data_IF_736384056308
#
_entry.id   IF_736384056308
#
_cell.length_a   1.000
_cell.length_b   1.000
_cell.length_c   1.000
_cell.angle_alpha   90.00
_cell.angle_beta   90.00
_cell.angle_gamma   90.00
#
_symmetry.space_group_name_H-M   'P 1'
#
loop_
_entity.id
_entity.type
_entity.pdbx_description
1 polymer ?
#
# COMPACT_ATOMS: atom_id res chain seq x y z
N UNK A 1 -30.91 -46.54 -38.75
CA UNK A 1 -28.97 -46.19 -38.45
C UNK A 1 -28.92 -44.44 -38.42
N UNK A 2 -28.47 -44.32 -37.35
CA UNK A 2 -28.33 -42.94 -37.49
C UNK A 2 -26.89 -42.82 -37.11
N UNK A 3 -26.44 -41.73 -37.82
CA UNK A 3 -24.64 -41.76 -37.91
C UNK A 3 -24.20 -40.68 -36.58
N UNK A 4 -23.28 -41.66 -36.33
CA UNK A 4 -22.85 -41.19 -34.69
C UNK A 4 -21.89 -39.41 -35.16
N UNK A 5 -22.25 -38.68 -34.71
CA UNK A 5 -21.29 -37.37 -34.88
C UNK A 5 -20.89 -36.85 -33.23
N UNK A 6 -19.93 -37.21 -32.41
CA UNK A 6 -19.77 -37.46 -31.39
C UNK A 6 -18.02 -37.83 -30.84
N UNK A 7 -17.05 -36.85 -31.50
CA UNK A 7 -15.73 -36.96 -30.64
C UNK A 7 -14.45 -36.34 -31.76
N UNK A 8 -14.71 -35.22 -32.30
CA UNK A 8 -13.39 -34.64 -32.57
C UNK A 8 -13.29 -32.55 -32.05
N UNK A 9 -14.13 -32.53 -30.97
CA UNK A 9 -13.46 -31.09 -30.66
C UNK A 9 -12.61 -30.65 -29.15
N UNK A 10 -11.83 -31.69 -28.90
CA UNK A 10 -11.28 -31.97 -27.37
C UNK A 10 -9.49 -31.45 -27.67
N UNK A 11 -9.12 -32.10 -28.93
CA UNK A 11 -7.57 -31.88 -29.16
C UNK A 11 -7.08 -30.10 -29.16
N UNK A 12 -8.06 -28.91 -29.44
CA UNK A 12 -7.16 -28.20 -29.67
C UNK A 12 -7.37 -27.40 -28.83
N UNK A 13 -8.34 -26.83 -28.20
CA UNK A 13 -8.03 -26.49 -26.85
C UNK A 13 -6.80 -26.58 -25.98
N UNK A 14 -6.77 -27.93 -25.71
CA UNK A 14 -5.53 -28.56 -24.68
C UNK A 14 -4.19 -28.12 -25.50
N UNK A 15 -4.04 -28.02 -26.33
CA UNK A 15 -2.96 -27.39 -27.22
C UNK A 15 -2.33 -25.99 -26.82
N UNK A 16 -3.10 -25.51 -27.34
CA UNK A 16 -3.17 -23.39 -26.82
C UNK A 16 -3.34 -23.67 -25.33
N UNK A 17 -4.41 -24.01 -24.46
CA UNK A 17 -3.40 -23.74 -23.61
C UNK A 17 -2.25 -24.40 -22.37
N UNK A 18 -1.88 -25.39 -23.31
CA UNK A 18 -0.74 -26.30 -22.95
C UNK A 18 0.80 -25.20 -23.41
N UNK A 19 0.50 -24.75 -24.51
CA UNK A 19 1.31 -23.56 -24.96
C UNK A 19 1.78 -22.29 -24.29
N UNK A 20 0.26 -22.04 -24.35
CA UNK A 20 0.16 -20.93 -22.86
C UNK A 20 0.57 -21.15 -21.60
N UNK A 21 0.78 -22.11 -21.29
CA UNK A 21 1.04 -22.87 -19.66
C UNK A 21 2.68 -22.97 -19.43
N UNK A 22 3.22 -23.10 -20.50
CA UNK A 22 4.57 -23.19 -20.85
C UNK A 22 4.97 -21.99 -21.26
N UNK A 23 4.57 -21.17 -21.83
CA UNK A 23 4.96 -19.74 -22.11
C UNK A 23 5.42 -18.84 -20.70
N UNK A 24 4.22 -18.66 -20.01
CA UNK A 24 4.10 -18.36 -18.75
C UNK A 24 4.50 -18.48 -17.67
N UNK A 25 5.48 -20.42 -17.52
CA UNK A 25 6.24 -20.74 -17.19
C UNK A 25 7.75 -20.19 -17.37
N UNK A 26 7.92 -20.22 -18.79
CA UNK A 26 9.70 -19.17 -19.01
C UNK A 26 9.28 -18.33 -18.54
N UNK A 27 8.14 -17.56 -18.59
CA UNK A 27 8.56 -15.77 -18.40
C UNK A 27 8.78 -15.65 -17.19
N UNK A 28 7.67 -16.18 -16.18
CA UNK A 28 8.07 -16.49 -14.71
C UNK A 28 9.49 -16.95 -14.01
N UNK A 29 9.99 -17.43 -14.57
CA UNK A 29 11.43 -18.31 -14.67
C UNK A 29 12.01 -16.98 -14.38
N UNK A 30 12.47 -16.21 -15.06
CA UNK A 30 13.36 -14.73 -15.45
C UNK A 30 12.52 -13.67 -13.78
N UNK A 31 11.25 -13.99 -13.74
CA UNK A 31 10.98 -12.93 -12.64
C UNK A 31 11.32 -13.40 -11.28
N UNK A 32 10.91 -14.95 -11.29
CA UNK A 32 11.43 -15.18 -9.85
C UNK A 32 12.80 -15.06 -9.64
N UNK A 33 14.10 -15.52 -10.45
CA UNK A 33 15.51 -15.03 -10.44
C UNK A 33 15.62 -13.45 -10.17
N UNK A 34 14.60 -12.42 -10.84
CA UNK A 34 15.15 -11.58 -10.56
C UNK A 34 15.01 -10.84 -9.31
N UNK A 35 13.34 -11.63 -8.74
CA UNK A 35 13.49 -11.55 -7.35
C UNK A 35 14.00 -11.72 -5.82
N UNK A 36 14.96 -12.99 -6.30
CA UNK A 36 15.62 -13.78 -5.31
C UNK A 36 16.86 -12.75 -5.33
N UNK A 37 17.86 -12.03 -6.23
CA UNK A 37 18.71 -11.17 -6.57
C UNK A 37 18.26 -9.98 -5.79
N UNK A 38 16.96 -9.46 -5.94
CA UNK A 38 16.39 -8.25 -5.35
C UNK A 38 16.38 -8.29 -4.07
N UNK A 39 15.77 -9.07 -3.41
CA UNK A 39 15.39 -9.41 -2.30
C UNK A 39 13.56 -8.74 -2.16
N UNK A 40 13.18 -9.01 -0.81
CA UNK A 40 11.87 -8.17 -0.75
C UNK A 40 11.47 -6.82 -0.73
N UNK A 41 10.47 -6.05 -1.26
CA UNK A 41 10.53 -4.42 -1.10
C UNK A 41 11.99 -3.59 -1.53
N UNK A 42 12.56 -4.23 -3.11
CA UNK A 42 13.14 -3.65 -3.55
C UNK A 42 12.77 -2.53 -4.01
N UNK A 43 13.45 -1.32 -4.04
CA UNK A 43 13.58 -0.09 -4.82
C UNK A 43 14.06 -0.19 -6.46
N UNK A 44 14.58 -1.12 -6.46
CA UNK A 44 15.30 -1.34 -7.45
C UNK A 44 15.04 -2.09 -8.62
N UNK A 45 13.37 -2.52 -8.46
CA UNK A 45 13.02 -3.14 -9.61
C UNK A 45 12.65 -2.00 -10.91
N UNK A 46 11.84 -1.26 -10.23
CA UNK A 46 11.72 -0.17 -11.62
C UNK A 46 12.94 0.62 -11.96
N UNK A 47 13.89 1.53 -11.61
CA UNK A 47 14.90 1.35 -12.22
C UNK A 47 15.69 -0.02 -13.33
N UNK A 48 15.72 -0.93 -13.19
CA UNK A 48 16.33 -1.50 -13.73
C UNK A 48 15.38 -2.04 -14.91
N UNK A 49 13.97 -2.58 -14.64
CA UNK A 49 13.00 -2.67 -15.97
C UNK A 49 13.17 -1.74 -16.89
N UNK A 50 13.19 -0.01 -16.58
CA UNK A 50 13.07 0.72 -17.15
C UNK A 50 14.69 1.34 -17.74
N UNK A 51 15.73 1.05 -17.22
CA UNK A 51 17.31 0.54 -17.78
C UNK A 51 17.34 -0.13 -19.05
N UNK A 52 17.08 -1.29 -18.33
CA UNK A 52 17.61 -2.72 -19.15
C UNK A 52 16.26 -3.53 -20.09
N UNK A 53 15.12 -2.88 -19.22
CA UNK A 53 13.88 -3.63 -20.10
C UNK A 53 13.40 -5.23 -19.27
N UNK A 54 13.43 -6.21 -20.00
CA UNK A 54 12.81 -7.23 -19.08
C UNK A 54 13.48 -7.87 -18.12
N UNK A 55 13.08 -8.49 -17.27
CA UNK A 55 13.94 -9.75 -16.57
C UNK A 55 15.05 -10.65 -17.47
N UNK A 56 14.43 -11.40 -18.80
CA UNK A 56 15.36 -11.91 -19.52
C UNK A 56 16.31 -11.30 -20.18
N UNK A 57 16.31 -9.70 -20.45
CA UNK A 57 16.94 -9.16 -21.14
C UNK A 57 18.26 -8.74 -19.92
N UNK A 58 18.31 -8.17 -18.75
CA UNK A 58 18.77 -8.48 -17.82
C UNK A 58 19.43 -9.92 -17.09
N UNK A 59 18.75 -10.57 -17.36
CA UNK A 59 19.31 -11.55 -17.34
C UNK A 59 20.75 -12.47 -18.45
N UNK A 60 20.33 -11.73 -19.44
CA UNK A 60 21.43 -11.49 -20.70
C UNK A 60 22.99 -10.84 -20.50
N UNK A 61 22.48 -9.55 -19.62
CA UNK A 61 23.79 -9.01 -19.54
C UNK A 61 24.68 -9.46 -18.36
N UNK A 62 26.27 -9.25 -18.93
CA UNK A 62 27.30 -9.56 -18.20
C UNK A 62 27.47 -8.59 -16.82
N UNK A 63 28.63 -8.81 -16.52
CA UNK A 63 28.25 -8.12 -14.95
C UNK A 63 29.13 -6.38 -15.13
N UNK A 64 30.17 -6.15 -16.29
CA UNK A 64 30.30 -4.92 -16.92
C UNK A 64 29.06 -4.21 -17.10
N UNK A 65 28.41 -5.13 -18.25
CA UNK A 65 27.45 -3.94 -18.83
C UNK A 65 26.30 -3.43 -17.77
N UNK A 66 26.08 -4.09 -16.22
CA UNK A 66 25.10 -3.66 -15.60
C UNK A 66 25.69 -2.83 -14.70
N UNK A 67 27.20 -3.33 -14.38
CA UNK A 67 28.12 -1.82 -13.75
C UNK A 67 28.81 -0.63 -14.54
N UNK A 68 27.99 -0.49 -15.95
CA UNK A 68 28.34 0.14 -16.34
C UNK A 68 27.14 1.69 -16.09
N UNK A 69 25.86 1.12 -15.68
CA UNK A 69 24.70 1.93 -15.42
C UNK A 69 25.25 2.46 -13.88
N UNK A 70 24.61 3.69 -13.61
CA UNK A 70 24.37 4.53 -12.19
C UNK A 70 23.53 3.79 -11.72
N UNK A 71 22.32 3.45 -12.08
CA UNK A 71 21.13 2.58 -11.32
C UNK A 71 22.04 1.21 -10.81
N UNK A 72 22.97 0.52 -11.11
CA UNK A 72 23.30 -0.70 -10.46
C UNK A 72 24.41 -0.21 -9.17
N UNK A 73 24.30 -0.51 -8.20
CA UNK A 73 25.26 -0.67 -7.88
C UNK A 73 26.59 -1.78 -7.56
N UNK A 74 27.22 -1.68 -7.43
CA UNK A 74 29.07 -3.24 -7.45
C UNK A 74 28.09 -4.65 -7.13
N UNK A 75 27.30 -4.55 -5.66
CA UNK A 75 26.81 -5.38 -5.00
C UNK A 75 25.84 -6.07 -5.86
N UNK A 76 24.89 -4.85 -6.67
CA UNK A 76 23.85 -5.46 -7.06
C UNK A 76 24.20 -6.04 -8.50
N UNK A 77 25.28 -5.32 -9.20
CA UNK A 77 25.92 -6.19 -10.32
C UNK A 77 26.10 -7.51 -10.29
N UNK A 78 27.09 -7.77 -9.24
CA UNK A 78 27.71 -9.22 -8.59
C UNK A 78 26.53 -10.13 -8.36
N UNK A 79 25.43 -9.64 -7.85
CA UNK A 79 24.55 -10.53 -7.82
C UNK A 79 23.11 -10.96 -9.28
N UNK A 80 23.67 -10.19 -10.02
CA UNK A 80 22.66 -10.36 -11.08
C UNK A 80 23.91 -11.01 -12.22
N UNK A 81 25.06 -11.06 -12.09
CA UNK A 81 25.94 -11.97 -12.49
C UNK A 81 26.09 -12.98 -12.28
N UNK A 82 25.28 -13.42 -11.26
CA UNK A 82 25.20 -14.98 -11.00
C UNK A 82 23.15 -15.18 -11.36
N UNK A 83 24.35 -16.01 -12.80
CA UNK A 83 22.65 -16.77 -13.71
C UNK A 83 22.19 -18.10 -13.09
N UNK A 84 22.35 -18.64 -12.20
CA UNK A 84 22.17 -19.67 -11.29
C UNK A 84 20.46 -19.60 -11.80
N UNK A 85 19.81 -20.62 -12.36
CA UNK A 85 18.10 -20.44 -12.40
C UNK A 85 17.44 -21.54 -11.69
N UNK A 86 18.27 -22.43 -10.86
CA UNK A 86 18.06 -24.05 -10.25
C UNK A 86 16.85 -23.28 -9.10
N UNK A 87 16.82 -21.90 -8.47
CA UNK A 87 16.32 -21.97 -7.35
C UNK A 87 15.14 -21.64 -8.07
N UNK A 88 15.28 -20.92 -8.86
CA UNK A 88 13.71 -20.47 -9.49
C UNK A 88 12.75 -21.96 -10.20
N UNK A 89 13.81 -22.58 -10.75
CA UNK A 89 13.08 -23.63 -10.95
C UNK A 89 12.57 -24.78 -9.95
N UNK A 90 13.32 -24.62 -8.88
CA UNK A 90 12.87 -25.59 -7.73
C UNK A 90 11.46 -24.42 -6.89
N UNK A 91 11.35 -23.36 -7.23
CA UNK A 91 10.57 -22.62 -6.74
C UNK A 91 8.73 -23.15 -7.68
N UNK A 92 9.05 -22.75 -8.89
CA UNK A 92 8.19 -23.20 -10.09
C UNK A 92 7.42 -24.34 -10.07
N UNK A 93 8.26 -25.34 -9.25
CA UNK A 93 8.26 -26.92 -9.61
C UNK A 93 7.37 -27.25 -8.25
N UNK A 94 7.62 -26.48 -7.12
CA UNK A 94 7.16 -26.83 -5.97
C UNK A 94 6.08 -25.92 -5.98
N UNK A 95 5.75 -24.49 -6.45
CA UNK A 95 4.27 -24.01 -6.94
C UNK A 95 3.15 -24.87 -7.54
N UNK A 96 3.43 -25.28 -8.39
CA UNK A 96 3.19 -26.20 -9.31
C UNK A 96 2.08 -27.63 -8.72
N UNK A 97 3.62 -27.86 -7.87
CA UNK A 97 3.11 -29.45 -6.85
C UNK A 97 2.05 -29.48 -5.75
N UNK A 98 2.13 -28.09 -5.60
CA UNK A 98 1.16 -27.70 -4.28
C UNK A 98 -0.09 -26.45 -4.78
N UNK A 99 -0.18 -26.46 -6.15
CA UNK A 99 -1.36 -25.65 -6.69
C UNK A 99 -0.75 -24.60 -6.16
N UNK A 100 0.11 -23.30 -5.79
CA UNK A 100 -0.01 -22.33 -5.68
C UNK A 100 0.22 -21.58 -7.13
N UNK A 101 -0.42 -20.55 -7.41
CA UNK A 101 -0.23 -19.78 -8.37
C UNK A 101 1.28 -18.64 -7.75
N UNK A 102 1.30 -18.14 -9.43
CA UNK A 102 2.49 -17.19 -9.25
C UNK A 102 2.57 -16.05 -10.24
N UNK A 103 2.85 -14.97 -9.85
CA UNK A 103 1.39 -13.55 -10.66
C UNK A 103 3.06 -12.88 -10.59
N UNK A 104 3.63 -12.64 -11.54
CA UNK A 104 4.92 -11.71 -12.10
C UNK A 104 4.26 -10.44 -12.11
N UNK A 105 5.16 -9.04 -12.10
CA UNK A 105 5.01 -7.86 -12.19
C UNK A 105 4.36 -7.66 -13.67
N UNK A 106 4.69 -8.65 -15.00
CA UNK A 106 4.22 -8.04 -16.10
C UNK A 106 2.75 -8.88 -16.19
N UNK A 107 2.45 -9.84 -15.52
CA UNK A 107 1.55 -10.50 -15.64
C UNK A 107 -0.02 -9.50 -15.51
N UNK A 108 -0.96 -9.52 -16.46
CA UNK A 108 -2.50 -8.88 -16.98
C UNK A 108 -3.37 -9.03 -15.26
N UNK A 109 -3.03 -10.07 -15.12
CA UNK A 109 -3.78 -9.59 -13.45
C UNK A 109 -3.56 -9.21 -12.48
N UNK A 110 -1.69 -8.63 -12.71
CA UNK A 110 -1.15 -7.91 -11.53
C UNK A 110 -1.48 -6.17 -11.23
N UNK A 111 -2.18 -6.41 -9.95
CA UNK A 111 -2.84 -4.85 -9.61
C UNK A 111 -2.27 -4.00 -10.07
N UNK A 112 -2.73 -3.05 -10.80
CA UNK A 112 -2.14 -2.03 -11.10
C UNK A 112 -2.19 -0.86 -10.31
N UNK A 113 -2.61 -0.65 -8.74
CA UNK A 113 -2.19 -0.21 -7.56
C UNK A 113 -0.87 -0.64 -7.09
N UNK A 114 -0.60 -2.00 -7.17
CA UNK A 114 0.85 -2.30 -6.74
C UNK A 114 1.89 -1.97 -7.97
N UNK A 115 1.57 -1.58 -8.83
CA UNK A 115 2.42 -0.80 -9.73
C UNK A 115 2.73 0.14 -9.74
N UNK A 116 2.31 1.42 -9.14
CA UNK A 116 2.01 2.52 -9.05
C UNK A 116 3.36 2.47 -6.97
N UNK A 117 3.80 1.75 -6.52
CA UNK A 117 4.16 1.62 -5.67
C UNK A 117 6.12 2.04 -6.39
N UNK A 118 6.69 2.64 -4.82
CA UNK A 118 7.85 2.51 -5.35
C UNK A 118 8.84 1.45 -5.06
N UNK A 119 8.49 0.11 -4.50
CA UNK A 119 9.17 -0.95 -4.22
C UNK A 119 8.24 -1.98 -4.45
N UNK A 120 7.52 -2.16 -5.71
CA UNK A 120 6.72 -3.00 -5.86
C UNK A 120 7.28 -4.57 -5.97
N UNK A 121 5.90 -5.70 -5.72
CA UNK A 121 6.83 -7.19 -5.61
C UNK A 121 6.86 -7.73 -7.10
N UNK A 122 8.17 -7.87 -7.26
CA UNK A 122 8.38 -8.17 -8.20
C UNK A 122 7.48 -9.62 -9.04
N UNK A 123 7.18 -10.85 -8.10
CA UNK A 123 6.26 -11.79 -8.01
C UNK A 123 5.52 -11.71 -6.88
N UNK A 124 4.37 -12.10 -6.77
CA UNK A 124 3.60 -12.94 -5.74
C UNK A 124 3.28 -14.32 -5.97
N UNK A 125 3.21 -14.76 -5.31
CA UNK A 125 2.68 -16.42 -5.17
C UNK A 125 1.30 -16.15 -4.14
N UNK A 126 0.35 -17.25 -5.07
CA UNK A 126 -1.41 -16.95 -4.25
C UNK A 126 -1.72 -18.27 -4.16
N UNK A 127 -2.92 -18.81 -3.63
CA UNK A 127 -3.85 -19.54 -3.62
C UNK A 127 -5.15 -18.76 -3.63
N UNK A 128 -5.61 -19.50 -4.09
CA UNK A 128 -7.61 -18.71 -4.34
C UNK A 128 -8.13 -18.69 -5.40
N UNK A 129 -8.87 -17.60 -5.53
CA UNK A 129 -9.30 -17.28 -7.01
C UNK A 129 -9.09 -15.99 -7.19
N UNK A 130 -8.11 -15.45 -8.14
CA UNK A 130 -7.79 -14.43 -8.62
C UNK A 130 -9.03 -13.49 -9.62
N UNK A 131 -8.94 -12.15 -8.98
CA UNK A 131 -10.16 -11.58 -9.67
C UNK A 131 -9.75 -10.13 -10.09
N UNK A 132 -10.31 -9.66 -10.96
CA UNK A 132 -9.55 -8.18 -11.49
C UNK A 132 -10.07 -7.29 -9.99
N UNK A 133 -8.68 -6.85 -9.65
CA UNK A 133 -8.98 -6.02 -8.56
C UNK A 133 -9.01 -4.86 -9.08
N UNK A 134 -8.79 -4.12 -10.16
CA UNK A 134 -9.20 -2.68 -10.85
C UNK A 134 -9.69 -2.32 -10.88
N UNK A 135 -11.04 -2.75 -11.11
CA UNK A 135 -12.34 -3.09 -10.78
C UNK A 135 -13.09 -2.39 -10.09
N UNK A 136 -12.65 -2.96 -8.71
CA UNK A 136 -12.99 -3.08 -7.68
C UNK A 136 -12.63 -1.95 -6.09
N UNK A 137 -13.40 -1.43 -5.47
CA UNK A 137 -13.03 -0.85 -4.17
C UNK A 137 -12.39 -1.85 -3.58
N UNK A 138 -10.94 -1.84 -2.67
CA UNK A 138 -10.59 -2.72 -1.72
C UNK A 138 -10.28 -1.73 -0.84
N UNK A 139 -11.08 -2.08 0.32
CA UNK A 139 -10.85 -1.50 1.73
C UNK A 139 -9.59 -2.31 2.30
N UNK A 140 -8.56 -1.73 3.08
CA UNK A 140 -7.41 -2.31 3.82
C UNK A 140 -8.54 -2.21 5.54
N UNK A 141 -8.90 -3.29 6.40
CA UNK A 141 -9.12 -3.29 7.68
C UNK A 141 -8.13 -4.30 8.69
N UNK A 142 -7.67 -3.35 9.48
CA UNK A 142 -6.28 -3.36 10.10
C UNK A 142 -6.52 -3.18 11.43
N UNK A 143 -5.70 -3.64 12.40
CA UNK A 143 -6.09 -2.81 14.03
C UNK A 143 -5.00 -3.85 14.86
N UNK A 144 -5.33 -3.34 16.28
CA UNK A 144 -4.28 -4.06 17.40
C UNK A 144 -4.81 -5.22 17.34
N UNK A 145 -3.80 -6.59 17.81
CA UNK A 145 -4.22 -8.25 17.73
C UNK A 145 -4.49 -8.39 19.42
N UNK A 146 -4.61 -7.22 20.09
CA UNK A 146 -5.02 -7.80 21.09
C UNK A 146 -6.63 -6.44 21.37
N UNK A 147 -7.63 -6.90 20.69
CA UNK A 147 -8.79 -6.18 20.33
C UNK A 147 -9.68 -6.14 21.92
N UNK A 148 -10.52 -5.14 21.46
CA UNK A 148 -11.86 -4.65 22.93
C UNK A 148 -12.51 -5.61 22.53
N UNK A 149 -13.53 -6.10 23.31
CA UNK A 149 -14.81 -6.48 22.93
C UNK A 149 -15.61 -5.50 21.79
N UNK A 150 -15.40 -4.16 21.99
CA UNK A 150 -15.63 -2.70 21.04
C UNK A 150 -14.86 -3.13 19.73
N UNK A 151 -13.85 -3.48 19.56
CA UNK A 151 -12.97 -3.63 18.81
C UNK A 151 -13.62 -4.47 17.82
N UNK A 152 -13.58 -5.76 18.36
CA UNK A 152 -14.34 -6.86 17.69
C UNK A 152 -15.64 -6.90 16.39
N UNK A 153 -16.42 -6.19 17.61
CA UNK A 153 -17.98 -6.11 17.01
C UNK A 153 -17.84 -5.07 15.94
N UNK A 154 -17.05 -4.05 15.67
CA UNK A 154 -16.36 -2.41 14.92
C UNK A 154 -15.64 -3.34 13.93
N UNK A 155 -14.64 -3.99 14.35
CA UNK A 155 -13.98 -4.92 12.98
C UNK A 155 -14.93 -5.77 12.06
N UNK A 156 -15.84 -6.69 12.74
CA UNK A 156 -16.79 -8.06 12.36
C UNK A 156 -17.63 -6.99 11.33
N UNK A 157 -18.78 -5.88 11.79
CA UNK A 157 -19.36 -5.21 11.08
C UNK A 157 -19.10 -4.22 10.00
N UNK A 158 -17.68 -3.59 10.11
CA UNK A 158 -17.31 -3.33 9.15
C UNK A 158 -16.81 -4.05 7.89
N UNK A 159 -16.43 -5.04 8.17
CA UNK A 159 -15.89 -5.91 6.88
C UNK A 159 -17.15 -6.77 6.80
N UNK A 160 -18.09 -7.02 7.31
CA UNK A 160 -19.78 -7.55 7.14
C UNK A 160 -20.41 -5.87 5.68
N UNK A 161 -20.23 -5.21 6.63
CA UNK A 161 -21.16 -3.83 5.38
C UNK A 161 -20.37 -3.73 3.92
N UNK A 162 -18.96 -3.62 4.44
CA UNK A 162 -18.08 -3.13 3.11
C UNK A 162 -18.29 -4.33 2.42
N UNK A 163 -17.76 -5.70 2.64
CA UNK A 163 -18.05 -7.50 1.21
C UNK A 163 -19.87 -7.07 0.84
N UNK A 164 -20.82 -6.70 1.74
CA UNK A 164 -21.88 -6.68 1.32
C UNK A 164 -22.43 -5.72 0.67
N UNK A 165 -21.67 -4.40 0.76
CA UNK A 165 -21.36 -3.29 -1.02
C UNK A 165 -20.89 -3.72 -2.00
N UNK A 166 -20.27 -4.68 -1.80
CA UNK A 166 -18.95 -5.55 -3.05
C UNK A 166 -17.84 -4.46 -2.72
N UNK A 167 -17.69 -4.44 -1.60
CA UNK A 167 -16.21 -4.05 -1.70
C UNK A 167 -15.11 -5.43 -1.52
N UNK A 168 -13.96 -5.41 -1.55
CA UNK A 168 -13.08 -6.32 -1.01
C UNK A 168 -12.46 -5.89 0.04
N UNK A 169 -12.41 -6.88 0.87
CA UNK A 169 -11.65 -6.69 2.24
C UNK A 169 -10.33 -6.97 2.26
N UNK A 170 -9.11 -6.34 2.77
CA UNK A 170 -8.10 -6.76 2.69
C UNK A 170 -7.48 -6.62 4.28
N UNK A 171 -6.74 -7.53 4.00
CA UNK A 171 -5.87 -7.79 5.56
C UNK A 171 -4.54 -8.67 5.78
N UNK A 172 -4.34 -8.39 7.13
CA UNK A 172 -2.82 -9.41 7.21
C UNK A 172 -3.31 -10.71 7.54
N UNK A 173 -4.35 -10.86 7.72
CA UNK A 173 -4.70 -12.44 8.30
C UNK A 173 -4.14 -12.22 9.97
N UNK A 174 -3.83 -11.27 10.78
CA UNK A 174 -2.89 -11.15 11.54
C UNK A 174 -4.15 -11.72 13.35
N UNK A 175 -3.72 -11.71 14.22
CA UNK A 175 -4.81 -11.72 15.39
C UNK A 175 -5.32 -10.97 15.49
N UNK A 176 -6.75 -10.69 16.35
CA UNK A 176 -7.45 -9.42 16.38
C UNK A 176 -8.52 -8.94 15.01
N UNK A 177 -7.88 -7.39 14.92
CA UNK A 177 -8.81 -7.02 13.97
C UNK A 177 -9.23 -7.76 12.76
N UNK A 178 -7.52 -8.15 12.17
CA UNK A 178 -7.39 -8.21 11.15
C UNK A 178 -8.47 -9.45 10.56
N UNK A 179 -8.31 -10.91 11.67
CA UNK A 179 -8.96 -11.88 11.07
C UNK A 179 -10.49 -11.85 11.44
N UNK A 180 -11.20 -10.68 12.42
CA UNK A 180 -12.47 -10.60 12.65
C UNK A 180 -13.59 -9.84 11.46
N UNK A 181 -12.43 -9.07 10.85
CA UNK A 181 -12.99 -8.26 9.90
C UNK A 181 -12.95 -9.48 8.35
N UNK A 182 -12.12 -10.19 7.94
CA UNK A 182 -12.19 -10.98 7.33
C UNK A 182 -13.30 -12.26 7.52
N UNK A 183 -13.98 -12.33 8.63
CA UNK A 183 -14.64 -13.38 9.16
C UNK A 183 -16.11 -12.35 8.61
N UNK A 184 -15.96 -10.88 9.43
CA UNK A 184 -17.48 -10.24 8.82
C UNK A 184 -17.70 -10.43 7.26
N UNK A 185 -16.14 -10.36 6.82
CA UNK A 185 -16.86 -9.91 4.92
C UNK A 185 -17.08 -11.09 4.66
N UNK A 186 -16.41 -12.42 5.28
CA UNK A 186 -17.40 -13.47 4.85
C UNK A 186 -18.51 -13.92 5.05
N UNK A 187 -18.87 -13.52 6.43
CA UNK A 187 -20.23 -13.78 6.78
C UNK A 187 -21.46 -13.01 5.60
N UNK A 188 -20.88 -12.08 4.85
CA UNK A 188 -22.01 -11.63 3.70
C UNK A 188 -21.65 -11.77 2.86
N UNK A 189 -21.08 -13.11 3.06
CA UNK A 189 -20.72 -14.09 1.21
C UNK A 189 -20.14 -13.35 0.41
N UNK A 190 -18.95 -11.89 0.50
CA UNK A 190 -18.79 -11.34 -0.01
C UNK A 190 -16.93 -11.54 -0.46
N UNK A 191 -15.91 -11.14 -0.58
CA UNK A 191 -14.77 -11.35 -0.89
C UNK A 191 -13.83 -10.59 -0.31
N UNK A 192 -12.77 -11.46 0.47
CA UNK A 192 -11.55 -11.20 1.30
C UNK A 192 -10.22 -11.68 0.52
N UNK A 193 -8.85 -10.41 0.93
CA UNK A 193 -7.67 -11.18 0.85
C UNK A 193 -6.86 -11.03 1.97
N UNK A 194 -6.38 -11.97 2.39
CA UNK A 194 -4.94 -12.02 3.18
C UNK A 194 -3.43 -11.71 2.53
N UNK A 195 -2.82 -10.97 2.92
CA UNK A 195 -1.80 -10.87 2.67
C UNK A 195 -0.46 -11.53 3.92
N UNK A 196 0.04 -12.01 3.64
CA UNK A 196 1.11 -12.81 4.49
C UNK A 196 2.23 -12.40 4.70
N UNK A 197 2.97 -12.10 5.67
CA UNK A 197 4.54 -11.83 6.17
C UNK A 197 5.38 -12.95 5.89
N UNK A 198 5.18 -14.14 5.51
CA UNK A 198 5.74 -15.47 5.07
C UNK A 198 5.44 -16.45 4.24
N UNK A 199 6.34 -17.40 4.03
CA UNK A 199 5.95 -18.36 2.02
C UNK A 199 4.52 -18.71 2.28
N UNK A 200 3.73 -18.41 1.16
CA UNK A 200 2.54 -18.98 1.33
C UNK A 200 2.16 -20.57 1.58
N UNK A 201 3.31 -21.03 2.03
CA UNK A 201 2.99 -22.86 2.43
C UNK A 201 3.10 -23.02 3.61
N UNK A 202 3.12 -21.62 4.47
CA UNK A 202 3.15 -21.40 5.93
C UNK A 202 1.74 -20.41 6.19
N UNK A 203 1.62 -21.54 7.37
CA UNK A 203 0.29 -20.76 8.28
C UNK A 203 0.44 -19.85 9.64
N UNK A 204 0.21 -18.51 9.07
CA UNK A 204 1.10 -17.80 9.83
C UNK A 204 -0.09 -16.69 10.89
N UNK A 205 -0.73 -16.45 12.08
CA UNK A 205 -0.69 -17.24 13.01
C UNK A 205 -1.01 -19.18 13.23
N UNK A 206 -0.26 -20.09 13.73
CA UNK A 206 -0.92 -21.36 13.37
C UNK A 206 -2.66 -21.52 13.68
N UNK A 207 -3.28 -20.52 14.31
CA UNK A 207 -4.71 -20.38 14.98
C UNK A 207 -5.14 -20.39 14.04
N UNK A 208 -4.88 -20.02 12.49
CA UNK A 208 -5.30 -19.16 11.55
C UNK A 208 -6.10 -20.36 10.34
N UNK A 209 -5.22 -21.12 10.98
CA UNK A 209 -5.25 -22.56 9.73
C UNK A 209 -7.07 -22.92 9.35
N UNK A 210 -7.87 -22.68 10.26
CA UNK A 210 -9.32 -23.08 9.36
C UNK A 210 -9.33 -21.71 8.93
N UNK A 211 -9.29 -20.13 9.15
CA UNK A 211 -9.58 -18.84 8.31
C UNK A 211 -9.14 -19.05 7.13
N UNK A 212 -7.39 -19.61 6.93
CA UNK A 212 -6.59 -19.11 5.79
C UNK A 212 -7.43 -20.03 4.69
N UNK A 213 -7.84 -21.49 5.04
CA UNK A 213 -9.06 -22.18 4.04
C UNK A 213 -9.82 -21.84 4.04
N UNK A 214 -10.84 -20.93 4.62
CA UNK A 214 -12.05 -20.45 4.07
C UNK A 214 -11.72 -18.75 3.11
N UNK A 215 -10.30 -18.55 3.24
CA UNK A 215 -10.55 -17.29 2.44
C UNK A 215 -9.91 -17.98 1.22
N UNK A 216 -8.95 -18.91 1.22
CA UNK A 216 -8.63 -19.26 -0.17
C UNK A 216 -10.10 -20.02 -0.94
N UNK A 217 -10.92 -20.57 -0.38
CA UNK A 217 -12.16 -20.73 -0.96
C UNK A 217 -12.93 -19.31 -1.28
N UNK A 218 -13.03 -18.24 -0.46
CA UNK A 218 -14.05 -17.23 -0.80
C UNK A 218 -13.35 -16.21 -1.39
N UNK A 219 -11.72 -16.25 -1.60
CA UNK A 219 -11.20 -15.04 -1.88
C UNK A 219 -9.70 -15.25 -2.37
N UNK A 220 -8.57 -14.37 -1.77
CA UNK A 220 -7.21 -14.73 -2.18
C UNK A 220 -6.42 -14.83 -1.17
N UNK A 221 -5.40 -15.40 -0.91
CA UNK A 221 -4.49 -15.49 0.09
C UNK A 221 -2.83 -15.04 -0.79
N UNK A 222 -2.05 -13.78 -0.43
CA UNK A 222 -1.12 -13.53 -1.47
C UNK A 222 -0.11 -13.13 -0.39
N UNK A 223 1.25 -13.37 -1.16
CA UNK A 223 2.46 -13.19 -0.49
C UNK A 223 3.57 -12.69 -1.46
N UNK A 224 4.40 -12.11 -1.44
CA UNK A 224 5.64 -11.88 -1.79
C UNK A 224 6.89 -12.44 -1.31
N UNK A 225 6.42 -13.12 -0.13
CA UNK A 225 8.16 -14.36 0.38
C UNK A 225 7.77 -15.50 -0.29
N UNK A 226 8.75 -16.17 -1.34
CA UNK A 226 8.79 -17.40 -1.47
C UNK A 226 8.14 -18.19 -0.62
N UNK A 227 8.00 -19.34 -1.31
CA UNK A 227 7.77 -20.64 -0.81
C UNK A 227 9.08 -21.51 0.30
N UNK A 228 8.46 -21.74 1.49
CA UNK A 228 9.35 -22.28 2.87
C UNK A 228 9.77 -20.83 3.82
N UNK A 229 9.60 -19.38 3.18
CA UNK A 229 10.37 -18.14 4.13
C UNK A 229 9.12 -18.42 5.31
N UNK A 230 9.92 -18.76 6.21
CA UNK A 230 9.76 -18.53 7.72
C UNK A 230 9.04 -16.98 8.11
N UNK A 231 8.00 -17.48 9.19
CA UNK A 231 7.69 -15.92 9.47
C UNK A 231 8.77 -15.42 10.62
N UNK A 232 9.24 -13.84 9.82
CA UNK A 232 9.66 -13.33 11.34
C UNK A 232 9.10 -12.02 11.52
N UNK A 233 9.46 -11.04 12.58
CA UNK A 233 9.03 -9.50 12.74
C UNK A 233 9.29 -8.81 11.79
N UNK A 234 10.49 -8.97 11.52
CA UNK A 234 10.95 -8.01 10.33
C UNK A 234 10.16 -8.25 8.95
N UNK A 235 9.64 -8.91 8.67
CA UNK A 235 8.57 -9.27 7.36
C UNK A 235 7.19 -8.64 7.50
N UNK A 236 6.73 -8.45 8.80
CA UNK A 236 5.38 -8.17 8.58
C UNK A 236 4.99 -6.25 8.48
N UNK A 237 6.16 -5.45 8.89
CA UNK A 237 6.10 -4.36 8.20
C UNK A 237 6.48 -4.11 7.07
N UNK A 238 6.90 -5.16 6.43
CA UNK A 238 7.37 -5.12 4.50
C UNK A 238 6.23 -5.23 4.16
N UNK A 239 5.68 -6.40 4.56
CA UNK A 239 4.16 -7.00 3.40
C UNK A 239 3.17 -5.86 3.95
N UNK A 240 3.05 -5.30 5.22
CA UNK A 240 2.36 -3.92 5.41
C UNK A 240 1.83 -2.77 3.96
N UNK A 241 2.91 -2.36 3.22
CA UNK A 241 2.89 -1.72 2.34
C UNK A 241 1.86 -2.50 0.95
N UNK A 242 2.33 -3.36 1.26
CA UNK A 242 1.10 -4.69 0.37
C UNK A 242 -0.18 -4.39 0.74
N UNK A 243 -0.74 -4.57 1.88
CA UNK A 243 -2.32 -4.20 2.17
C UNK A 243 -2.43 -2.92 1.77
N UNK A 244 -2.09 -1.85 2.14
CA UNK A 244 -2.58 -0.66 1.50
C UNK A 244 -1.96 -0.34 0.10
N UNK A 245 -1.00 -0.76 -0.08
CA UNK A 245 -0.44 -0.45 -2.14
C UNK A 245 -2.22 -1.49 -2.68
N UNK A 246 -3.12 -2.92 -2.33
CA UNK A 246 -3.75 -3.00 -2.98
C UNK A 246 -4.85 -2.39 -2.94
N UNK A 247 -5.43 -1.46 -1.64
CA UNK A 247 -6.41 -0.93 -1.83
C UNK A 247 -6.40 0.79 -1.73
N UNK A 248 -7.30 1.29 -2.45
CA UNK A 248 -8.06 2.59 -2.38
C UNK A 248 -8.01 3.53 -0.74
N UNK A 249 -8.19 2.90 0.06
CA UNK A 249 -8.16 2.99 1.97
C UNK A 249 -7.86 2.53 2.58
N UNK A 250 -7.60 2.90 3.45
CA UNK A 250 -7.30 1.51 4.82
C UNK A 250 -7.95 2.07 5.93
N UNK A 251 -8.91 1.30 6.64
CA UNK A 251 -9.38 1.27 8.00
C UNK A 251 -8.73 1.19 8.99
N UNK A 252 -8.31 1.83 10.40
CA UNK A 252 -7.92 1.45 11.25
C UNK A 252 -8.95 1.51 12.47
N UNK A 253 -9.08 0.34 12.92
CA UNK A 253 -10.34 -0.16 13.46
C UNK A 253 -10.04 0.10 15.14
N UNK A 254 -8.84 -0.26 15.61
CA UNK A 254 -8.70 0.15 16.85
C UNK A 254 -7.10 -0.48 16.55
N UNK A 255 -6.12 0.83 17.31
CA UNK A 255 -4.43 0.94 17.42
C UNK A 255 -3.71 1.57 18.75
N UNK A 256 -3.25 0.80 19.54
CA UNK A 256 -2.23 2.17 19.90
C UNK A 256 -1.17 2.67 19.54
N UNK A 257 -0.72 3.71 19.98
CA UNK A 257 0.11 4.43 19.13
C UNK A 257 1.81 4.12 18.66
N UNK A 258 1.89 2.95 18.87
CA UNK A 258 3.25 1.92 18.62
C UNK A 258 2.36 0.60 18.34
N UNK A 259 1.39 0.89 17.71
CA UNK A 259 1.05 -0.81 17.15
C UNK A 259 1.43 -0.57 15.36
N UNK A 260 1.26 -2.09 15.14
CA UNK A 260 1.47 -2.74 13.44
C UNK A 260 0.65 -1.96 13.10
N UNK A 261 -0.50 -1.86 13.13
CA UNK A 261 -1.77 -0.93 12.34
C UNK A 261 -1.09 0.47 11.88
N UNK A 262 -0.18 0.98 13.14
CA UNK A 262 -0.18 2.40 13.00
C UNK A 262 1.13 2.45 11.38
N UNK A 263 2.01 1.05 11.58
CA UNK A 263 2.89 1.08 10.10
C UNK A 263 2.18 1.13 8.89
N UNK A 264 0.99 0.13 8.96
CA UNK A 264 -0.25 0.40 7.61
C UNK A 264 -0.73 1.50 7.24
N UNK A 265 -1.16 2.43 8.54
CA UNK A 265 -1.54 3.69 8.13
C UNK A 265 -0.79 4.50 7.43
N UNK A 266 0.78 4.41 7.96
CA UNK A 266 1.64 5.16 7.62
C UNK A 266 1.96 4.95 6.27
N UNK A 267 2.25 3.78 5.86
CA UNK A 267 2.34 3.15 4.53
C UNK A 267 1.26 3.61 3.56
N UNK A 268 -0.11 3.83 3.87
CA UNK A 268 -1.21 4.28 3.51
C UNK A 268 -1.14 5.50 2.57
N UNK A 269 -0.62 6.33 3.77
CA UNK A 269 -0.53 7.78 3.59
C UNK A 269 0.97 8.14 2.64
N UNK A 270 2.07 7.94 2.20
CA UNK A 270 2.80 7.88 1.79
C UNK A 270 2.46 7.09 0.13
N UNK A 271 1.94 6.29 0.46
CA UNK A 271 1.12 5.41 -1.20
C UNK A 271 -0.03 6.32 -1.89
N UNK A 272 -0.15 7.89 -1.09
CA UNK A 272 -1.47 8.73 -1.09
C UNK A 272 -3.09 8.29 -1.00
N UNK A 273 -2.93 6.98 -0.30
CA UNK A 273 -4.28 6.10 0.27
C UNK A 273 -4.92 6.67 1.15
N UNK A 274 -6.17 6.81 0.67
CA UNK A 274 -7.10 7.49 2.53
C UNK A 274 -6.46 6.53 3.37
N UNK A 275 -6.84 7.27 4.54
CA UNK A 275 -6.70 6.72 5.98
C UNK A 275 -7.81 7.09 6.53
N UNK A 276 -9.25 5.96 6.86
CA UNK A 276 -10.14 5.97 8.06
C UNK A 276 -9.51 5.52 8.89
N UNK A 277 -10.41 6.07 10.47
CA UNK A 277 -10.28 5.47 11.64
C UNK A 277 -11.37 5.40 12.25
N UNK A 278 -11.62 4.30 13.05
CA UNK A 278 -12.85 4.20 14.42
C UNK A 278 -12.39 5.02 15.07
N UNK A 279 -13.17 6.03 15.80
CA UNK A 279 -13.20 6.82 16.91
C UNK A 279 -13.14 5.99 18.14
N UNK A 280 -12.54 6.06 19.24
CA UNK A 280 -12.80 5.27 20.38
C UNK A 280 -12.70 6.15 22.16
N UNK A 281 -13.24 5.59 22.73
CA UNK A 281 -12.63 6.46 24.06
C UNK A 281 -11.36 7.33 24.23
N UNK A 282 -11.35 7.79 24.98
CA UNK A 282 -9.79 8.84 25.33
C UNK A 282 -8.86 8.29 26.33
N UNK A 283 -9.52 7.70 27.02
CA UNK A 283 -8.74 6.67 28.40
C UNK A 283 -8.48 5.27 27.43
N UNK A 284 -8.79 4.96 26.76
CA UNK A 284 -8.68 3.50 26.27
C UNK A 284 -7.48 3.59 25.49
N UNK A 285 -6.18 2.72 25.86
CA UNK A 285 -4.87 2.36 25.41
C UNK A 285 -5.57 1.99 23.75
N UNK A 286 -6.13 1.24 23.38
CA UNK A 286 -6.54 0.62 21.96
C UNK A 286 -6.91 1.85 21.03
N UNK A 287 -7.68 2.68 21.63
CA UNK A 287 -7.82 3.82 20.86
C UNK A 287 -7.26 5.27 20.89
N UNK A 288 -5.80 5.08 21.43
CA UNK A 288 -5.16 6.32 21.14
C UNK A 288 -4.48 6.66 19.81
N UNK A 289 -4.46 5.59 18.77
CA UNK A 289 -3.50 5.24 17.78
C UNK A 289 -4.72 6.11 17.06
N UNK A 290 -5.69 5.41 16.75
CA UNK A 290 -7.07 5.91 15.92
C UNK A 290 -7.42 7.36 16.23
N UNK A 291 -7.42 8.12 17.71
CA UNK A 291 -7.65 9.39 17.80
C UNK A 291 -6.36 9.70 17.44
N UNK A 292 -5.28 9.82 17.31
CA UNK A 292 -4.22 10.19 17.17
C UNK A 292 -4.53 10.59 15.36
N UNK A 293 -4.73 9.50 14.41
CA UNK A 293 -4.83 9.72 13.25
C UNK A 293 -5.77 10.39 12.61
N UNK A 294 -7.37 10.71 13.24
CA UNK A 294 -7.98 11.39 13.31
C UNK A 294 -7.89 12.23 13.44
N UNK A 295 -6.65 13.06 14.63
CA UNK A 295 -6.33 14.25 14.97
C UNK A 295 -5.71 14.71 13.99
N UNK A 296 -5.11 13.60 13.14
CA UNK A 296 -3.84 14.11 12.09
C UNK A 296 -4.54 14.07 10.88
N UNK A 297 -5.89 14.35 10.69
CA UNK A 297 -6.02 14.24 9.48
C UNK A 297 -6.94 13.13 8.84
N UNK A 298 -7.23 12.14 9.40
CA UNK A 298 -7.73 10.77 8.88
C UNK A 298 -9.32 11.11 8.75
N UNK A 299 -10.13 10.69 8.17
CA UNK A 299 -11.91 10.69 8.76
C UNK A 299 -11.90 9.73 9.26
N UNK A 300 -12.96 10.31 10.16
CA UNK A 300 -13.65 9.19 11.22
C UNK A 300 -14.65 8.69 10.47
N UNK A 301 -14.68 7.54 11.14
CA UNK A 301 -15.81 6.52 10.36
C UNK A 301 -16.56 6.02 11.58
N UNK A 302 -18.21 6.13 11.01
CA UNK A 302 -18.62 5.21 12.07
C UNK A 302 -19.77 3.85 11.45
N UNK A 303 -19.61 3.78 10.19
CA UNK A 303 -19.84 2.96 9.24
C UNK A 303 -19.16 2.74 7.66
N UNK A 304 -19.38 1.58 6.86
CA UNK A 304 -18.97 1.51 5.64
C UNK A 304 -19.30 2.58 4.76
N UNK A 305 -20.53 3.12 4.56
CA UNK A 305 -20.95 4.44 4.18
C UNK A 305 -20.32 5.28 3.95
N UNK A 306 -19.46 5.58 4.72
CA UNK A 306 -18.64 7.24 5.55
C UNK A 306 -17.25 6.73 4.55
N UNK A 307 -17.05 5.51 4.83
CA UNK A 307 -15.53 5.27 3.43
C UNK A 307 -16.30 4.78 2.58
N UNK A 308 -17.10 4.12 1.36
CA UNK A 308 -17.88 3.80 0.27
C UNK A 308 -17.93 5.36 -0.85
N UNK A 309 -18.11 6.41 0.34
CA UNK A 309 -19.19 7.72 -0.45
C UNK A 309 -17.77 8.30 -1.37
N UNK A 310 -16.51 8.20 -0.85
CA UNK A 310 -15.42 8.77 -1.77
C UNK A 310 -15.16 7.78 -2.82
N UNK A 311 -15.47 6.78 -3.02
CA UNK A 311 -15.46 5.77 -4.26
C UNK A 311 -16.64 5.73 -5.37
N UNK A 312 -17.81 6.43 -4.79
CA UNK A 312 -18.77 6.40 -5.43
C UNK A 312 -18.89 6.90 -6.78
N UNK A 313 -18.01 7.89 -7.50
CA UNK A 313 -17.72 8.30 -8.65
C UNK A 313 -17.14 7.48 -9.89
N UNK A 314 -15.98 7.04 -8.89
CA UNK A 314 -15.22 5.81 -9.76
C UNK A 314 -15.39 4.84 -9.90
N UNK A 315 -16.61 4.13 -8.53
CA UNK A 315 -16.11 2.77 -8.49
C UNK A 315 -17.97 2.42 -8.45
N UNK A 316 -19.03 3.30 -8.60
CA UNK A 316 -20.19 3.38 -7.91
C UNK A 316 -21.07 1.99 -9.14
N UNK A 317 -20.73 1.67 -9.87
CA UNK A 317 -20.63 0.48 -10.91
C UNK A 317 -20.38 -0.42 -10.36
N UNK A 318 -19.49 -0.79 -9.40
CA UNK A 318 -19.53 -2.08 -8.62
C UNK A 318 -19.52 -2.02 -7.23
N UNK A 319 -20.53 -0.97 -6.80
CA UNK A 319 -21.02 -1.16 -5.39
C UNK A 319 -22.17 -1.64 -5.14
N UNK A 320 -23.05 -1.75 -4.04
CA UNK A 320 -24.04 -1.92 -4.14
C UNK A 320 -24.66 -1.53 -3.03
N UNK A 321 -25.07 0.04 -2.84
CA UNK A 321 -25.64 0.63 -1.93
C UNK A 321 -27.09 -0.19 -1.32
N UNK A 322 -28.00 -0.96 -2.30
CA UNK A 322 -29.39 -1.25 -1.68
C UNK A 322 -28.90 -2.34 -0.74
N UNK A 323 -28.06 -3.08 -1.13
CA UNK A 323 -27.74 -4.29 -0.43
C UNK A 323 -26.73 -4.06 1.13
N UNK A 324 -26.15 -3.24 0.98
CA UNK A 324 -25.41 -2.02 2.24
C UNK A 324 -26.45 -1.41 2.91
N UNK A 325 -27.54 -0.97 2.82
CA UNK A 325 -28.79 -0.90 3.16
C UNK A 325 -29.60 -1.85 4.07
N UNK A 326 -29.79 -2.76 2.97
CA UNK A 326 -30.17 -3.95 3.57
C UNK A 326 -29.66 -5.13 4.97
N UNK A 327 -28.22 -5.60 4.36
CA UNK A 327 -27.68 -5.33 5.66
C UNK A 327 -27.05 -4.92 6.73
N UNK A 328 -27.07 -3.21 7.10
CA UNK A 328 -27.08 -2.73 8.09
C UNK A 328 -28.43 -2.68 8.75
N UNK A 329 -29.77 -2.73 7.86
CA UNK A 329 -31.47 -3.23 8.73
C UNK A 329 -31.10 -4.56 9.82
N UNK A 330 -30.34 -5.76 8.58
CA UNK A 330 -30.59 -6.79 9.03
C UNK A 330 -29.08 -7.28 10.25
N UNK A 331 -28.42 -6.40 9.83
CA UNK A 331 -26.72 -6.87 11.17
C UNK A 331 -27.14 -6.79 12.36
N UNK A 332 -26.22 -8.37 12.41
CA UNK A 332 -26.27 -9.17 13.79
C UNK A 332 -25.11 -9.86 14.05
N UNK A 333 -24.11 -9.48 14.87
CA UNK A 333 -22.97 -9.91 15.16
C UNK A 333 -23.31 -11.43 15.50
N UNK A 334 -22.18 -12.40 15.34
CA UNK A 334 -22.64 -13.97 14.90
C UNK A 334 -21.22 -14.19 15.73
N UNK A 335 -20.98 -14.39 16.63
CA UNK A 335 -20.05 -15.02 16.91
C UNK A 335 -19.84 -16.76 16.72
N UNK A 336 -20.95 -17.15 16.30
CA UNK A 336 -20.57 -18.60 15.79
C UNK A 336 -19.77 -18.86 14.76
N UNK A 337 -19.75 -17.45 13.89
CA UNK A 337 -19.45 -17.55 12.53
C UNK A 337 -17.63 -17.18 13.08
N UNK A 338 -17.14 -16.54 14.24
CA UNK A 338 -15.86 -16.87 14.55
C UNK A 338 -15.38 -18.13 14.93
N UNK A 339 -16.15 -18.57 15.61
CA UNK A 339 -15.86 -20.06 15.97
C UNK A 339 -15.64 -21.03 14.63
N UNK A 340 -16.73 -21.29 14.22
CA UNK A 340 -16.65 -21.84 13.02
C UNK A 340 -15.24 -21.41 11.79
N UNK A 341 -14.83 -20.33 11.85
CA UNK A 341 -13.63 -20.00 11.23
C UNK A 341 -12.07 -19.96 12.44
N UNK A 342 -12.09 -20.72 13.33
CA UNK A 342 -11.28 -20.37 14.25
C UNK A 342 -10.79 -18.91 14.61
N UNK A 343 -11.46 -18.24 14.65
CA UNK A 343 -11.18 -17.07 15.49
C UNK A 343 -12.08 -17.14 16.64
N UNK A 344 -12.10 -17.78 17.77
CA UNK A 344 -12.86 -17.70 18.97
C UNK A 344 -12.44 -16.80 19.52
N UNK A 345 -12.88 -16.00 20.52
CA UNK A 345 -12.59 -15.03 22.10
C UNK A 345 -11.91 -16.34 22.90
N UNK A 346 -11.71 -17.55 22.98
CA UNK A 346 -11.25 -18.36 23.97
C UNK A 346 -9.95 -18.35 23.92
N UNK A 347 -8.98 -17.98 24.92
CA UNK A 347 -7.52 -18.03 24.89
C UNK A 347 -6.60 -17.44 23.67
N UNK A 348 -6.73 -15.87 23.59
CA UNK A 348 -5.74 -14.99 23.86
C UNK A 348 -4.90 -15.18 25.00
N UNK A 349 -4.75 -16.00 25.93
CA UNK A 349 -4.06 -16.16 26.89
C UNK A 349 -2.84 -16.09 26.71
N UNK A 350 -1.97 -15.29 27.21
CA UNK A 350 -0.36 -14.77 27.34
C UNK A 350 0.55 -15.79 27.36
N UNK A 351 0.26 -17.31 27.80
CA UNK A 351 1.17 -17.93 28.08
C UNK A 351 1.65 -19.48 26.81
N UNK A 352 1.29 -18.78 25.74
CA UNK A 352 1.71 -19.38 24.36
C UNK A 352 2.55 -18.36 23.21
N UNK A 353 3.09 -16.87 24.08
CA UNK A 353 3.90 -15.95 23.33
C UNK A 353 5.36 -16.01 23.37
N UNK A 354 5.73 -16.47 24.51
CA UNK A 354 7.15 -16.32 24.99
C UNK A 354 7.80 -17.23 24.18
N UNK A 355 7.93 -18.00 23.42
CA UNK A 355 9.07 -19.12 22.79
C UNK A 355 9.38 -18.80 21.42
N UNK A 356 9.55 -17.25 20.90
CA UNK A 356 10.31 -17.57 19.83
C UNK A 356 10.55 -15.92 19.07
N UNK A 357 10.47 -14.50 20.42
CA UNK A 357 10.61 -13.48 20.24
C UNK A 357 12.31 -13.58 20.07
N UNK A 358 13.11 -13.16 19.32
CA UNK A 358 14.19 -12.57 19.71
C UNK A 358 14.34 -11.37 20.34
N UNK A 359 14.76 -11.52 21.43
CA UNK A 359 14.65 -9.92 22.62
C UNK A 359 14.91 -8.81 21.99
N UNK A 360 14.59 -7.55 21.79
CA UNK A 360 14.66 -6.66 21.72
C UNK A 360 15.65 -5.93 22.34
N UNK A 361 17.03 -5.91 21.01
CA UNK A 361 18.01 -5.34 21.23
C UNK A 361 17.57 -3.82 21.62
N UNK A 362 17.94 -3.65 23.10
CA UNK A 362 17.53 -2.28 24.00
C UNK A 362 17.65 -0.85 22.97
N UNK A 363 17.04 -0.50 22.72
CA UNK A 363 17.15 0.45 22.08
C UNK A 363 17.53 1.61 22.93
N UNK A 364 19.26 2.36 23.12
CA UNK A 364 19.63 3.41 23.86
C UNK A 364 18.72 4.45 24.39
N UNK A 365 18.07 4.46 25.77
CA UNK A 365 17.39 5.73 26.02
C UNK A 365 17.61 7.20 25.45
N UNK A 366 16.58 7.96 25.14
CA UNK A 366 17.00 8.85 24.34
C UNK A 366 17.87 9.84 25.62
N UNK A 367 17.89 9.63 26.57
CA UNK A 367 18.79 10.27 27.20
C UNK A 367 20.68 10.46 27.87
N UNK A 368 20.35 8.84 26.81
CA UNK A 368 22.17 8.46 27.09
C UNK A 368 23.03 8.96 25.69
N UNK A 369 22.66 9.71 24.33
CA UNK A 369 22.86 10.11 23.58
C UNK A 369 24.31 11.14 23.86
N UNK A 370 25.60 10.44 24.02
CA UNK A 370 26.72 11.35 24.44
C UNK A 370 26.69 12.03 23.00
N UNK A 371 27.04 13.65 23.37
CA UNK A 371 27.00 14.66 22.15
C UNK A 371 28.77 14.38 21.54
N UNK A 372 27.85 14.57 20.33
CA UNK A 372 28.80 14.19 18.81
C UNK A 372 30.08 14.90 19.43
N UNK A 373 31.37 14.16 18.91
CA UNK A 373 32.36 15.19 19.56
C UNK A 373 32.53 16.06 18.22
N UNK A 374 32.68 17.53 18.65
CA UNK A 374 33.37 18.89 17.67
C UNK A 374 34.53 18.59 16.75
N UNK A 375 34.47 18.27 15.22
CA UNK A 375 36.00 18.26 14.65
C UNK A 375 36.61 19.35 15.33
N UNK A 376 38.56 18.52 15.36
CA UNK A 376 39.45 19.73 15.73
C UNK A 376 39.32 21.10 15.17
N UNK A 377 39.14 21.95 15.95
CA UNK A 377 39.64 23.44 15.03
C UNK A 377 40.89 23.57 14.78
N UNK A 378 41.48 23.63 13.63
CA UNK A 378 42.39 23.81 13.28
C UNK A 378 43.15 25.55 13.87
N UNK A 379 44.19 26.11 14.47
CA UNK A 379 44.40 27.01 14.86
C UNK A 379 44.07 28.05 13.56
N UNK A 380 44.21 29.37 14.02
CA UNK A 380 44.58 30.76 13.55
C UNK A 380 46.06 31.20 12.67
N UNK A 381 46.23 32.01 11.85
CA UNK A 381 47.12 32.70 12.01
C UNK A 381 46.17 34.11 11.47
N UNK A 382 46.82 35.41 11.57
CA UNK A 382 46.21 36.57 11.04
C UNK A 382 47.10 36.75 9.69
N UNK A 383 46.21 37.50 8.87
CA UNK A 383 46.71 39.45 8.27
C UNK A 383 45.46 39.86 8.36
N UNK A 384 45.08 40.72 8.10
CA UNK A 384 44.38 42.22 7.25
C UNK A 384 45.91 43.02 6.72
N UNK A 385 45.18 43.99 5.79
CA UNK A 385 44.23 44.25 5.29
C UNK A 385 43.69 45.00 3.39
N UNK A 386 42.89 44.94 3.20
CA UNK A 386 42.63 46.29 1.94
C UNK A 386 43.05 45.59 0.75
N UNK A 387 41.69 46.17 -0.08
CA UNK A 387 41.80 47.38 -0.65
C UNK A 387 40.40 46.67 -1.79
N UNK A 388 39.41 47.58 -2.01
CA UNK A 388 38.18 47.56 -3.13
C UNK A 388 38.67 47.07 -4.94
N UNK A 389 37.42 46.94 -4.85
CA UNK A 389 37.43 47.38 -6.46
C UNK A 389 36.01 46.52 -6.99
N UNK A 390 34.75 47.63 -7.43
CA UNK A 390 33.76 47.25 -7.91
C UNK A 390 33.56 46.43 -9.17
N UNK A 391 33.36 45.25 -10.09
CA UNK A 391 32.46 45.29 -10.66
C UNK A 391 31.79 43.99 -11.33
N UNK A 392 30.75 43.54 -11.80
CA UNK A 392 30.22 43.03 -12.62
C UNK A 392 28.51 42.90 -12.28
N UNK A 393 28.38 43.12 -13.33
CA UNK A 393 26.71 43.15 -13.50
C UNK A 393 26.02 41.83 -13.17
N UNK A 394 24.20 41.99 -12.75
CA UNK A 394 23.70 41.01 -12.38
C UNK A 394 22.76 40.48 -13.82
N UNK A 395 22.86 39.16 -13.97
CA UNK A 395 22.20 38.35 -14.90
C UNK A 395 20.97 38.61 -15.07
N UNK A 396 20.64 38.83 -16.72
CA UNK A 396 19.48 39.40 -17.46
C UNK A 396 18.46 38.82 -16.64
N UNK A 397 17.05 39.54 -16.72
CA UNK A 397 15.72 39.07 -16.35
C UNK A 397 15.27 38.04 -17.37
N UNK A 398 14.98 37.14 -16.95
CA UNK A 398 13.48 36.18 -17.17
C UNK A 398 12.57 37.15 -17.81
N UNK A 399 12.43 37.01 -19.72
CA UNK A 399 11.31 37.47 -20.24
C UNK A 399 9.85 36.91 -19.41
N UNK A 400 9.29 38.23 -19.63
CA UNK A 400 7.53 37.75 -19.45
C UNK A 400 6.95 37.03 -20.58
N UNK A 401 6.87 35.74 -19.59
CA UNK A 401 5.83 34.63 -20.32
C UNK A 401 4.18 35.56 -19.70
N UNK A 402 3.82 36.61 -20.54
CA UNK A 402 2.37 37.05 -20.39
C UNK A 402 1.62 37.04 -21.68
N UNK A 403 0.74 35.88 -21.17
CA UNK A 403 -0.65 36.37 -22.56
C UNK A 403 -1.64 35.25 -21.82
N UNK A 404 -1.21 33.65 -21.65
CA UNK A 404 -2.45 32.69 -20.96
C UNK A 404 -3.27 33.23 -19.42
N UNK A 405 -2.41 33.84 -19.03
CA UNK A 405 -2.40 33.27 -17.43
C UNK A 405 -3.77 34.31 -16.89
N UNK A 406 -3.62 35.51 -17.38
CA UNK A 406 -4.47 37.05 -17.56
C UNK A 406 -5.57 36.70 -17.85
N UNK A 407 -5.76 35.86 -19.11
CA UNK A 407 -7.10 35.81 -19.91
C UNK A 407 -8.06 34.71 -19.08
N UNK A 408 -7.31 33.64 -18.31
CA UNK A 408 -7.62 32.95 -17.17
C UNK A 408 -8.23 33.41 -16.49
N UNK A 409 -7.43 34.44 -15.52
CA UNK A 409 -7.60 35.11 -14.33
C UNK A 409 -8.87 36.32 -14.61
N UNK A 410 -9.29 36.33 -15.94
CA UNK A 410 -10.69 37.26 -15.94
C UNK A 410 -11.92 36.41 -16.46
N UNK A 411 -11.77 35.07 -16.66
CA UNK A 411 -12.81 34.59 -16.71
C UNK A 411 -13.41 34.08 -14.76
N UNK A 412 -12.26 34.14 -13.93
CA UNK A 412 -12.42 33.85 -12.09
C UNK A 412 -13.80 34.91 -11.70
N UNK A 413 -14.35 34.33 -10.77
CA UNK A 413 -15.06 35.24 -9.74
C UNK A 413 -13.68 35.66 -8.95
N UNK A 414 -14.57 36.94 -8.67
CA UNK A 414 -13.61 37.93 -7.41
C UNK A 414 -13.40 37.51 -6.21
N UNK A 415 -13.63 36.36 -6.06
CA UNK A 415 -13.27 35.43 -4.69
C UNK A 415 -11.96 34.95 -5.13
N UNK A 416 -11.85 33.64 -6.84
CA UNK A 416 -11.04 33.47 -6.84
C UNK A 416 -9.53 34.23 -7.28
N UNK A 417 -9.74 35.67 -8.12
CA UNK A 417 -8.84 36.94 -7.91
C UNK A 417 -8.23 37.25 -6.82
N UNK A 418 -9.12 37.60 -5.89
CA UNK A 418 -8.56 37.99 -4.83
C UNK A 418 -7.40 36.90 -3.48
N UNK A 419 -8.08 36.09 -4.01
CA UNK A 419 -7.26 34.60 -3.28
C UNK A 419 -5.95 34.13 -3.98
N UNK A 420 -5.99 34.09 -5.14
CA UNK A 420 -5.03 34.26 -6.45
C UNK A 420 -3.74 35.21 -6.32
N UNK A 421 -4.18 36.78 -5.58
CA UNK A 421 -3.48 37.45 -5.43
C UNK A 421 -2.72 37.70 -4.08
N UNK A 422 -3.60 37.27 -3.55
CA UNK A 422 -2.88 37.05 -1.93
C UNK A 422 -2.25 35.40 -2.05
N UNK A 423 -1.88 35.21 -2.89
CA UNK A 423 -0.55 34.30 -3.01
C UNK A 423 0.86 35.10 -3.27
N UNK A 424 1.86 35.31 -2.79
CA UNK A 424 3.10 35.76 -3.42
C UNK A 424 3.55 35.06 -4.56
N UNK A 425 4.57 36.03 -5.15
CA UNK A 425 5.24 35.54 -6.47
C UNK A 425 7.06 34.68 -6.32
N UNK A 426 6.92 34.79 -5.13
CA UNK A 426 8.74 34.73 -4.73
C UNK A 426 8.48 33.14 -3.33
N UNK A 427 7.26 33.11 -3.38
CA UNK A 427 7.26 32.27 -1.86
C UNK A 427 5.80 31.33 -1.77
N UNK A 428 5.91 29.78 -0.86
CA UNK A 428 4.62 29.69 -0.94
C UNK A 428 3.97 30.18 0.55
N UNK A 429 2.99 29.60 0.70
CA UNK A 429 1.83 30.50 1.64
C UNK A 429 0.69 29.28 1.90
N UNK A 430 0.23 29.52 3.45
CA UNK A 430 -0.45 28.45 3.96
C UNK A 430 -1.87 29.11 3.64
N UNK A 431 -2.98 28.02 3.88
CA UNK A 431 -4.33 28.44 4.09
C UNK A 431 -5.05 29.19 5.18
N UNK A 432 -4.18 29.31 6.49
CA UNK A 432 -4.64 30.21 7.49
C UNK A 432 -4.28 31.78 6.94
N UNK A 433 -2.99 31.76 6.05
CA UNK A 433 -2.60 33.28 5.59
C UNK A 433 -3.92 33.75 4.57
N UNK A 434 -4.26 32.72 3.87
CA UNK A 434 -5.23 33.63 2.73
C UNK A 434 -6.76 33.84 3.51
N UNK A 435 -6.93 33.19 4.80
CA UNK A 435 -8.02 33.06 5.64
C UNK A 435 -8.21 34.37 5.88
N UNK A 436 -6.87 35.11 5.88
CA UNK A 436 -7.15 36.59 6.78
C UNK A 436 -7.61 37.47 5.58
N UNK A 437 -7.66 37.05 4.17
CA UNK A 437 -8.34 38.06 3.10
C UNK A 437 -9.87 38.00 3.84
N UNK A 438 -10.09 37.29 4.55
CA UNK A 438 -12.01 37.76 4.65
C UNK A 438 -12.43 36.75 4.58
N UNK A 439 -12.43 35.07 3.94
CA UNK A 439 -13.23 34.37 3.59
C UNK A 439 -13.20 33.34 4.35
N UNK A 440 -14.09 32.51 4.62
CA UNK A 440 -14.08 31.13 5.47
C UNK A 440 -12.99 30.40 4.90
N UNK A 441 -12.65 29.18 5.51
CA UNK A 441 -11.73 28.26 4.99
C UNK A 441 -12.49 27.53 3.38
N UNK A 442 -13.74 27.09 3.58
CA UNK A 442 -14.31 26.15 2.51
C UNK A 442 -13.69 27.41 1.75
N UNK A 443 -14.00 28.50 1.67
CA UNK A 443 -14.38 29.34 -0.11
C UNK A 443 -12.67 29.47 -0.33
N UNK A 444 -11.58 29.42 0.73
CA UNK A 444 -10.66 29.86 0.28
C UNK A 444 -9.89 28.29 -0.24
N UNK A 445 -10.39 27.00 0.18
CA UNK A 445 -10.18 25.93 -0.52
C UNK A 445 -11.17 25.81 -1.59
N UNK A 446 -11.81 26.16 -2.21
CA UNK A 446 -12.71 26.22 -3.22
C UNK A 446 -11.94 26.98 -4.09
N UNK A 447 -11.80 28.16 -3.75
CA UNK A 447 -10.78 28.83 -4.52
C UNK A 447 -9.67 28.56 -5.39
N UNK A 448 -9.00 27.73 -4.07
CA UNK A 448 -7.40 26.98 -4.61
C UNK A 448 -7.80 25.78 -5.24
N UNK A 449 -8.52 25.17 -5.11
CA UNK A 449 -9.04 24.02 -5.91
C UNK A 449 -9.43 24.34 -7.62
N UNK A 450 -10.43 25.53 -7.87
CA UNK A 450 -10.41 25.86 -9.04
C UNK A 450 -8.96 26.44 -9.60
N UNK A 451 -8.20 27.08 -9.01
CA UNK A 451 -6.62 28.09 -9.47
C UNK A 451 -6.21 26.51 -9.61
N UNK A 452 -5.57 25.49 -8.86
CA UNK A 452 -4.80 24.74 -9.30
C UNK A 452 -5.33 23.83 -10.25
N UNK A 453 -6.96 24.07 -10.40
CA UNK A 453 -7.19 22.86 -11.89
C UNK A 453 -7.09 23.84 -13.22
N UNK A 454 -7.36 25.18 -12.82
CA UNK A 454 -6.32 26.52 -14.16
C UNK A 454 -5.12 26.41 -14.28
N UNK A 455 -4.34 25.13 -13.64
CA UNK A 455 -3.07 25.50 -13.50
C UNK A 455 -2.24 26.59 -13.40
N UNK A 456 -3.20 27.36 -12.25
CA UNK A 456 -2.21 28.87 -12.30
C UNK A 456 -1.12 29.19 -10.78
N UNK A 457 -1.78 27.76 -10.10
CA UNK A 457 -1.09 27.64 -8.72
C UNK A 457 -0.92 25.90 -8.28
N UNK A 458 -0.05 25.64 -7.75
CA UNK A 458 0.61 24.20 -7.69
C UNK A 458 0.29 24.22 -6.11
N UNK A 459 0.18 22.86 -5.59
CA UNK A 459 -0.19 22.68 -4.21
C UNK A 459 1.51 21.76 -3.92
N UNK A 460 2.44 22.37 -2.73
CA UNK A 460 3.25 21.55 -2.00
C UNK A 460 2.94 20.70 -0.83
N UNK A 461 4.33 19.98 -0.55
CA UNK A 461 3.91 19.30 0.76
C UNK A 461 3.89 20.12 1.98
N UNK A 462 2.82 19.72 2.71
CA UNK A 462 2.64 20.81 3.71
C UNK A 462 1.53 21.79 3.97
N UNK A 463 0.69 21.47 2.50
CA UNK A 463 -0.69 22.33 2.26
C UNK A 463 -0.33 23.86 1.73
N UNK A 464 0.48 23.61 1.09
CA UNK A 464 1.63 25.20 0.78
C UNK A 464 1.04 25.04 -0.50
N UNK A 465 0.64 26.58 -0.89
CA UNK A 465 0.46 26.82 -2.03
C UNK A 465 1.24 28.26 -3.04
N UNK A 466 1.98 28.04 -3.79
CA UNK A 466 2.68 28.92 -4.93
C UNK A 466 1.91 29.13 -6.13
N UNK A 467 2.09 30.26 -6.43
CA UNK A 467 1.98 30.37 -7.84
C UNK A 467 3.03 29.97 -9.40
N UNK A 468 2.62 29.71 -10.31
CA UNK A 468 2.81 28.84 -11.06
C UNK A 468 3.47 29.74 -12.32
#
# INVERSE_FOLDING_TARGET
MRPDFGKQQTNGENLFEKGRKERMKSENLYWIWLADRLSVASKRLLPLLETFGTPFEIFNLSEEELSASDSVSEDLAHRLADKSLEKAYQTIDYCTTHQIGILSYADPYYPSRLKNLQDPPAVLYYKGTLMPLDNKVCIAVVGTRKMSEYGKRAAYKMGYELAAAGAVVVSGMALGIDSVAACGAMAAEGKTIAVLGCGIDIVYPPQHRTLETFIERNGLVITEFAPGTAPSGANFPVRNRIISGLCQGTLIVEADEKSGAMITAKCALIQGRNVYAIPGNIDESNSLGTNLLIKGGATAVSSASDILVDYETLYGASLNYSALTYARSNYHFDEQVLEKMGVAARHYSERNYTASQPSPKQVPNPGELRPLRKPPRKAEEADRPSTVSESSKPPRAHEKRSDGSEEILRQLDDKCRTVFEGIPLDRAVTIDKLCNLGYTVGEVMAALTLLEIRGLISTLPGNLYIRR
#
